data_IF_161944658112
#
_entry.id   IF_161944658112
#
_cell.length_a   1.000
_cell.length_b   1.000
_cell.length_c   1.000
_cell.angle_alpha   90.00
_cell.angle_beta   90.00
_cell.angle_gamma   90.00
#
_symmetry.space_group_name_H-M   'P 1'
#
loop_
_entity.id
_entity.type
_entity.pdbx_description
1 polymer ?
#
# COMPACT_ATOMS: atom_id res chain seq x y z
N UNK A 1 18.48 -2.95 2.20
CA UNK A 1 17.95 -4.20 2.38
C UNK A 1 16.35 -4.78 3.28
N UNK A 2 15.91 -5.72 3.27
CA UNK A 2 14.96 -6.12 3.48
C UNK A 2 14.69 -5.37 4.76
N UNK A 3 15.75 -5.91 5.78
CA UNK A 3 15.55 -5.48 7.07
C UNK A 3 15.44 -4.45 7.39
N UNK A 4 16.15 -3.40 6.52
CA UNK A 4 15.84 -2.01 6.96
C UNK A 4 14.64 -0.92 7.01
N UNK A 5 13.93 -1.90 5.79
CA UNK A 5 12.34 -1.51 4.91
C UNK A 5 11.25 -2.09 6.14
N UNK A 6 11.54 -3.39 7.31
CA UNK A 6 11.24 -3.82 8.08
C UNK A 6 11.25 -3.10 9.58
N UNK A 7 12.62 -2.40 10.09
CA UNK A 7 12.89 -1.59 10.34
C UNK A 7 11.74 0.00 10.36
N UNK A 8 12.28 0.40 9.27
CA UNK A 8 11.55 2.00 9.09
C UNK A 8 10.07 1.79 8.93
N UNK A 9 9.43 0.15 8.56
CA UNK A 9 7.98 0.24 8.97
C UNK A 9 7.48 -0.05 10.26
N UNK A 10 7.78 -0.62 10.98
CA UNK A 10 7.90 -0.53 12.53
C UNK A 10 8.23 0.48 13.47
N UNK A 11 8.88 1.67 12.92
CA UNK A 11 9.14 2.61 13.32
C UNK A 11 8.45 4.38 13.07
N UNK A 12 8.18 3.87 11.79
CA UNK A 12 6.76 4.65 11.06
C UNK A 12 5.53 4.25 12.11
N UNK A 13 5.35 3.03 11.75
CA UNK A 13 3.69 2.58 12.32
C UNK A 13 3.75 2.82 14.02
N UNK A 14 4.55 2.93 14.98
CA UNK A 14 5.06 3.10 15.85
C UNK A 14 4.97 4.81 16.20
N UNK A 15 5.33 5.39 15.37
CA UNK A 15 5.15 6.98 15.60
C UNK A 15 3.74 7.36 15.16
N UNK A 16 2.93 6.42 14.34
CA UNK A 16 1.87 6.98 14.03
C UNK A 16 0.96 6.72 15.16
N UNK A 17 1.28 5.64 15.71
CA UNK A 17 -0.12 5.63 16.64
C UNK A 17 -0.04 6.16 17.90
N UNK A 18 1.08 6.47 18.10
CA UNK A 18 1.83 7.54 18.86
C UNK A 18 1.01 8.86 18.75
N UNK A 19 0.74 9.54 17.63
CA UNK A 19 0.28 10.50 16.82
C UNK A 19 -1.11 10.71 16.56
N UNK A 20 -1.92 9.31 16.26
CA UNK A 20 -3.32 8.95 16.53
C UNK A 20 -3.83 8.65 17.74
N UNK A 21 -3.39 8.27 18.34
CA UNK A 21 -4.11 7.43 20.11
C UNK A 21 -4.55 6.45 19.90
N UNK A 22 -4.66 5.60 20.90
CA UNK A 22 -4.99 4.37 21.02
C UNK A 22 -6.35 3.95 20.43
N UNK A 23 -7.17 4.87 20.05
CA UNK A 23 -8.66 4.24 18.80
C UNK A 23 -7.70 5.09 17.31
N UNK A 24 -6.82 5.56 17.61
CA UNK A 24 -6.58 5.64 15.94
C UNK A 24 -5.47 4.69 15.08
N UNK A 25 -5.81 4.52 13.96
CA UNK A 25 -4.83 3.37 13.39
C UNK A 25 -3.17 3.57 13.30
N UNK A 26 -2.84 4.64 12.97
CA UNK A 26 -1.76 5.19 12.08
C UNK A 26 -1.62 5.08 11.17
N UNK A 27 -2.56 4.31 10.22
CA UNK A 27 -2.12 4.01 9.01
C UNK A 27 -1.93 5.01 7.92
N UNK A 28 -3.30 5.32 8.52
CA UNK A 28 -3.56 6.90 7.24
C UNK A 28 -4.10 8.52 7.60
N UNK A 29 -3.04 8.95 7.47
CA UNK A 29 -3.11 10.42 8.03
C UNK A 29 -3.49 11.17 6.83
N UNK A 30 -4.56 11.96 6.78
CA UNK A 30 -4.51 13.11 5.68
C UNK A 30 -3.15 13.50 4.95
N UNK A 31 -2.18 13.31 5.57
CA UNK A 31 -0.49 14.07 4.81
C UNK A 31 -0.12 13.00 4.24
N UNK A 32 -0.67 11.91 4.15
CA UNK A 32 -0.23 10.62 4.09
C UNK A 32 0.01 11.06 2.29
N UNK A 33 1.02 10.69 1.26
CA UNK A 33 0.64 10.29 0.02
C UNK A 33 0.06 9.27 -0.69
N UNK A 34 0.10 8.27 -0.01
CA UNK A 34 -1.40 7.17 -0.35
C UNK A 34 -2.40 7.64 -0.28
N UNK A 35 -2.58 8.55 1.15
CA UNK A 35 -3.92 8.64 1.59
C UNK A 35 -4.55 9.82 0.30
N UNK A 36 -3.85 10.63 0.18
CA UNK A 36 -3.96 11.65 -0.78
C UNK A 36 -3.93 10.99 -2.45
N UNK A 37 -3.44 10.65 -2.58
CA UNK A 37 -3.26 9.30 -4.03
C UNK A 37 -5.00 8.72 -4.00
N UNK A 38 -5.20 7.98 -2.92
CA UNK A 38 -6.41 7.72 -3.19
C UNK A 38 -7.84 8.72 -2.94
N UNK A 39 -7.60 9.84 -2.30
CA UNK A 39 -8.21 11.04 -2.03
C UNK A 39 -8.92 11.36 -3.86
N UNK A 40 -7.46 11.88 -4.24
CA UNK A 40 -7.48 12.31 -5.65
C UNK A 40 -8.11 11.12 -6.81
N UNK A 41 -7.36 10.24 -6.46
CA UNK A 41 -8.43 9.14 -7.61
C UNK A 41 -9.84 8.82 -7.48
N UNK A 42 -10.28 8.98 -6.45
CA UNK A 42 -11.92 8.76 -5.72
C UNK A 42 -12.42 10.20 -5.92
N UNK A 43 -12.08 11.34 -5.81
CA UNK A 43 -12.77 12.44 -5.34
C UNK A 43 -12.19 13.82 -6.18
N UNK A 44 -10.64 13.46 -6.79
CA UNK A 44 -10.37 14.69 -7.61
C UNK A 44 -9.92 15.68 -6.50
N UNK A 45 -9.05 15.53 -6.48
CA UNK A 45 -7.83 16.29 -5.78
C UNK A 45 -6.41 16.40 -6.59
N UNK A 46 -5.68 17.35 -5.38
CA UNK A 46 -3.90 17.58 -6.47
C UNK A 46 -3.16 18.00 -4.77
N UNK A 47 -3.28 17.56 -3.80
CA UNK A 47 -2.68 17.69 -2.94
C UNK A 47 -1.63 17.25 -2.85
N UNK A 48 -0.88 16.89 -3.67
CA UNK A 48 0.91 16.25 -3.80
C UNK A 48 0.96 14.85 -4.08
N UNK A 49 -0.36 14.03 -4.06
CA UNK A 49 -0.48 12.67 -4.53
C UNK A 49 -0.68 12.26 -6.22
N UNK A 50 0.10 11.17 -6.47
CA UNK A 50 -0.05 11.09 -7.84
C UNK A 50 -1.06 9.71 -8.02
N UNK A 51 -1.73 9.67 -8.65
CA UNK A 51 -2.50 8.38 -8.51
C UNK A 51 -1.89 7.40 -9.85
N UNK A 52 -1.62 7.80 -10.85
CA UNK A 52 -0.08 6.80 -11.74
C UNK A 52 1.03 6.39 -10.40
N UNK A 53 1.51 7.02 -10.59
CA UNK A 53 2.37 6.47 -8.90
C UNK A 53 1.58 5.29 -8.45
N UNK A 54 0.71 5.60 -7.29
CA UNK A 54 -0.14 4.63 -6.65
C UNK A 54 -0.45 3.28 -7.32
N UNK A 55 -1.35 3.55 -8.57
CA UNK A 55 -1.70 2.35 -9.10
C UNK A 55 -0.52 1.41 -9.74
N UNK A 56 0.87 1.85 -10.30
CA UNK A 56 2.06 1.63 -10.26
C UNK A 56 2.78 0.47 -9.41
N UNK A 57 2.53 1.17 -7.96
CA UNK A 57 3.02 0.57 -7.00
C UNK A 57 1.80 -0.78 -6.51
N UNK A 58 0.51 -0.28 -6.44
CA UNK A 58 -0.17 -1.64 -6.20
C UNK A 58 -0.11 -2.59 -7.52
N UNK A 59 -0.02 -2.36 -8.76
CA UNK A 59 0.10 -3.56 -9.63
C UNK A 59 1.80 -4.10 -9.46
N UNK A 60 3.20 -3.66 -8.95
CA UNK A 60 3.91 -4.30 -8.35
C UNK A 60 3.97 -4.89 -7.81
N UNK A 61 3.02 -4.99 -6.35
CA UNK A 61 3.10 -5.50 -5.57
C UNK A 61 1.86 -7.08 -5.29
N UNK A 62 1.56 -6.98 -6.85
CA UNK A 62 0.43 -8.07 -7.17
C UNK A 62 1.14 -9.52 -7.63
N UNK A 63 1.23 -10.59 -7.26
CA UNK A 63 1.58 -11.71 -7.62
C UNK A 63 1.54 -12.00 -9.30
N UNK A 64 0.46 -11.26 -9.89
CA UNK A 64 0.09 -11.48 -11.51
C UNK A 64 0.70 -10.62 -12.05
N UNK A 65 1.22 -9.30 -11.85
CA UNK A 65 1.48 -8.33 -12.29
C UNK A 65 3.01 -7.80 -11.96
N UNK A 66 3.15 -8.21 -10.91
CA UNK A 66 4.62 -8.07 -10.44
C UNK A 66 6.29 -8.22 -11.17
N UNK A 67 5.96 -9.10 -12.24
CA UNK A 67 6.89 -9.64 -13.09
C UNK A 67 6.71 -8.86 -14.19
N UNK A 68 5.57 -8.20 -14.89
CA UNK A 68 5.45 -7.85 -16.18
C UNK A 68 5.43 -6.26 -15.75
N UNK A 69 6.33 -5.88 -17.47
CA UNK A 69 6.34 -4.68 -17.97
C UNK A 69 4.94 -3.40 -17.66
N UNK A 70 5.05 -2.34 -17.07
CA UNK A 70 4.59 -2.16 -16.25
C UNK A 70 3.09 -1.56 -17.52
N UNK A 71 3.83 -0.77 -18.88
CA UNK A 71 3.69 -0.30 -19.35
C UNK A 71 2.42 -1.34 -20.29
N UNK A 72 2.63 -2.44 -20.45
CA UNK A 72 1.69 -3.42 -20.94
C UNK A 72 1.05 -3.97 -20.36
N UNK A 73 0.79 -4.33 -19.17
CA UNK A 73 0.06 -4.26 -17.95
C UNK A 73 -1.02 -2.87 -17.99
N UNK A 74 -0.70 -1.90 -18.31
CA UNK A 74 -1.49 -0.76 -18.62
C UNK A 74 -2.19 -0.98 -19.91
N UNK A 75 -1.67 -0.99 -20.84
CA UNK A 75 -1.91 -0.68 -21.98
C UNK A 75 -3.18 -2.23 -22.20
N UNK A 76 -3.36 -3.36 -21.54
CA UNK A 76 -4.20 -4.07 -21.35
C UNK A 76 -5.51 -4.05 -20.88
N UNK A 77 -4.97 -3.74 -19.40
CA UNK A 77 -5.79 -3.41 -18.66
C UNK A 77 -6.62 -2.07 -19.10
N UNK A 78 -6.38 -0.72 -19.44
CA UNK A 78 -6.67 0.05 -19.88
C UNK A 78 -7.72 0.05 -21.25
N UNK A 79 -6.89 -0.87 -22.36
CA UNK A 79 -7.53 -0.92 -23.71
C UNK A 79 -8.66 -1.85 -24.42
N UNK A 80 -7.90 -2.74 -23.78
CA UNK A 80 -8.73 -4.53 -24.09
C UNK A 80 -9.28 -5.07 -22.80
N UNK A 81 -8.79 -5.13 -22.06
CA UNK A 81 -9.79 -6.69 -21.11
C UNK A 81 -9.95 -6.06 -19.71
N UNK A 82 -10.78 -4.80 -19.46
CA UNK A 82 -10.60 -4.31 -18.52
C UNK A 82 -11.62 -5.13 -17.30
N UNK A 83 -12.68 -5.93 -18.05
CA UNK A 83 -13.46 -6.87 -17.58
C UNK A 83 -13.45 -8.00 -16.87
N UNK A 84 -11.75 -8.12 -17.25
CA UNK A 84 -10.83 -9.91 -16.96
C UNK A 84 -10.29 -9.51 -15.62
N UNK A 85 -9.65 -8.27 -16.09
CA UNK A 85 -8.82 -7.12 -15.22
C UNK A 85 -8.92 -6.98 -13.69
N UNK A 86 -10.05 -6.18 -13.76
CA UNK A 86 -11.31 -6.05 -12.49
C UNK A 86 -10.91 -7.43 -11.46
N UNK A 87 -11.71 -8.33 -11.66
CA UNK A 87 -11.62 -9.79 -11.16
C UNK A 87 -10.96 -9.77 -10.42
N UNK A 88 -9.25 -9.69 -11.44
CA UNK A 88 -8.08 -10.75 -10.82
C UNK A 88 -7.73 -9.63 -9.90
N UNK A 89 -7.46 -7.75 -10.27
CA UNK A 89 -7.23 -6.60 -9.11
C UNK A 89 -8.16 -6.81 -8.08
N UNK A 90 -9.44 -7.15 -8.11
CA UNK A 90 -10.16 -7.22 -6.92
C UNK A 90 -9.73 -8.29 -6.08
N UNK A 91 -9.55 -9.23 -6.48
CA UNK A 91 -8.96 -10.71 -5.46
C UNK A 91 -7.06 -9.81 -4.74
N UNK A 92 -6.50 -10.14 -5.80
CA UNK A 92 -5.09 -9.85 -5.21
C UNK A 92 -4.98 -8.27 -4.51
N UNK A 93 -5.79 -7.49 -4.74
CA UNK A 93 -5.86 -6.25 -3.76
C UNK A 93 -6.77 -6.58 -2.29
N UNK A 94 -7.70 -7.25 -1.92
CA UNK A 94 -8.00 -7.57 -0.83
C UNK A 94 -6.90 -8.68 -0.52
N UNK A 95 -5.90 -9.55 -0.80
CA UNK A 95 -5.15 -10.45 -0.57
C UNK A 95 -3.92 -9.32 0.24
N UNK A 96 -3.71 -8.11 -0.62
CA UNK A 96 -2.86 -7.05 -0.72
C UNK A 96 -2.89 -6.37 0.57
N UNK A 97 -3.87 -6.02 1.06
CA UNK A 97 -4.67 -5.00 2.22
C UNK A 97 -4.98 -5.45 3.09
N UNK A 98 -4.90 -6.89 3.40
CA UNK A 98 -4.97 -7.74 4.45
C UNK A 98 -3.92 -7.44 4.91
N UNK A 99 -4.69 -7.32 6.79
CA UNK A 99 -3.71 -7.21 8.09
C UNK A 99 -2.65 -8.45 7.63
N UNK A 100 -1.27 -8.07 8.13
CA UNK A 100 -0.63 -8.99 8.03
C UNK A 100 -0.94 -9.82 9.22
N UNK A 101 -1.64 -10.74 9.47
CA UNK A 101 -1.91 -12.10 10.46
C UNK A 101 -0.74 -12.04 11.13
N UNK A 102 0.25 -11.99 12.40
CA UNK A 102 0.90 -12.05 13.03
C UNK A 102 1.93 -11.00 12.91
N UNK A 103 1.91 -9.64 13.84
CA UNK A 103 2.65 -9.29 14.18
C UNK A 103 3.45 -10.49 15.26
N UNK A 104 4.81 -10.87 15.45
CA UNK A 104 5.29 -11.37 15.99
C UNK A 104 5.53 -10.55 17.32
N UNK A 105 5.53 -10.91 18.63
CA UNK A 105 5.82 -10.48 19.54
C UNK A 105 7.37 -9.80 19.89
N UNK A 106 7.97 -8.57 19.48
CA UNK A 106 9.44 -8.81 19.39
C UNK A 106 9.91 -8.72 21.16
N UNK A 107 10.49 -10.16 21.49
CA UNK A 107 10.56 -10.12 23.00
C UNK A 107 11.26 -8.83 23.20
N UNK A 108 10.98 -8.01 25.16
CA UNK A 108 12.21 -7.11 25.02
C UNK A 108 13.86 -7.44 25.08
N UNK A 109 14.13 -7.05 24.17
CA UNK A 109 15.59 -6.81 24.38
C UNK A 109 16.08 -6.91 25.88
N UNK A 110 16.01 -7.92 26.48
CA UNK A 110 17.35 -7.88 28.22
C UNK A 110 18.87 -7.47 27.64
N UNK A 111 18.92 -6.44 27.70
CA UNK A 111 20.27 -6.30 27.80
C UNK A 111 20.32 -6.64 29.26
N UNK A 112 21.48 -7.41 29.61
CA UNK A 112 22.17 -7.74 31.01
C UNK A 112 23.43 -7.13 30.63
#
# INVERSE_FOLDING_TARGET
MSWELDEYRNMYARAMIEATGPDGDGKYTIKSAIYEALNAALYGGHNGGSVPDLVNRVLMNMTSTRMLEQADVLDVLGRRDWEQGEWKVTREIADLVAPQSEVEPVEPFCAE
#
